data_IF_263107560820
#
_entry.id   IF_263107560820
#
_cell.length_a   1.000
_cell.length_b   1.000
_cell.length_c   1.000
_cell.angle_alpha   90.00
_cell.angle_beta   90.00
_cell.angle_gamma   90.00
#
_symmetry.space_group_name_H-M   'P 1'
#
loop_
_entity.id
_entity.type
_entity.pdbx_description
1 polymer ?
#
# COMPACT_ATOMS: atom_id res chain seq x y z
N UNK A 1 5.32 5.95 31.29
CA UNK A 1 4.32 6.36 30.06
C UNK A 1 3.29 5.47 29.81
N UNK A 2 2.24 6.22 29.89
CA UNK A 2 0.82 5.95 29.78
C UNK A 2 0.22 5.89 28.55
N UNK A 3 0.10 6.96 27.62
CA UNK A 3 -0.12 7.46 26.31
C UNK A 3 1.08 7.49 25.51
N UNK A 4 0.37 7.14 23.81
CA UNK A 4 1.61 7.43 22.71
C UNK A 4 0.91 8.48 22.10
N UNK A 5 1.32 9.47 21.46
CA UNK A 5 0.89 10.74 20.65
C UNK A 5 1.01 10.09 19.25
N UNK A 6 -0.20 10.60 18.71
CA UNK A 6 0.27 10.16 17.21
C UNK A 6 0.09 11.05 16.61
N UNK A 7 1.82 11.07 15.46
CA UNK A 7 1.47 12.36 14.89
C UNK A 7 1.37 12.32 13.55
N UNK A 8 0.11 10.97 12.85
CA UNK A 8 -0.90 11.03 11.70
C UNK A 8 -0.04 11.45 10.28
N UNK A 9 1.53 11.13 10.49
CA UNK A 9 1.58 11.81 9.18
C UNK A 9 2.04 11.13 8.17
N UNK A 10 1.17 9.99 7.20
CA UNK A 10 1.14 9.17 6.69
C UNK A 10 1.03 9.29 5.17
N UNK A 11 0.66 10.18 4.74
CA UNK A 11 0.80 10.69 3.07
C UNK A 11 1.93 11.50 3.12
N UNK A 12 2.53 12.54 4.05
CA UNK A 12 3.31 13.44 4.03
C UNK A 12 5.06 12.84 4.23
N UNK A 13 5.30 11.54 4.38
CA UNK A 13 6.07 11.05 4.24
C UNK A 13 5.96 9.99 3.49
N UNK A 14 5.43 9.50 2.21
CA UNK A 14 4.91 8.03 2.10
C UNK A 14 5.90 6.97 1.68
N UNK A 15 7.76 7.89 1.31
CA UNK A 15 8.74 7.19 1.11
C UNK A 15 8.91 5.95 1.35
N UNK A 16 8.58 5.92 2.82
CA UNK A 16 8.57 3.88 3.70
C UNK A 16 7.93 3.19 2.98
N UNK A 17 6.64 3.96 2.97
CA UNK A 17 5.56 2.65 1.59
C UNK A 17 5.79 2.76 0.49
N UNK A 18 6.35 3.58 0.08
CA UNK A 18 6.82 3.60 -1.72
C UNK A 18 7.56 2.41 -1.34
N UNK A 19 9.25 2.21 -0.91
CA UNK A 19 10.00 1.87 -0.50
C UNK A 19 9.61 -0.10 -0.40
N UNK A 20 8.64 0.05 0.76
CA UNK A 20 8.26 -1.25 0.87
C UNK A 20 7.36 -1.56 -0.24
N UNK A 21 6.70 -1.08 -1.22
CA UNK A 21 5.74 -1.53 -2.09
C UNK A 21 7.08 -2.19 -3.42
N UNK A 22 8.28 -1.18 -3.23
CA UNK A 22 8.97 -1.17 -4.36
C UNK A 22 10.08 -2.62 -3.72
N UNK A 23 10.22 -2.87 -2.16
CA UNK A 23 10.63 -4.46 -2.18
C UNK A 23 9.39 -5.67 -2.45
N UNK A 24 8.21 -5.78 -2.32
CA UNK A 24 7.35 -6.44 -2.41
C UNK A 24 7.30 -6.45 -3.70
N UNK A 25 7.08 -6.01 -4.85
CA UNK A 25 7.37 -5.50 -6.49
C UNK A 25 9.14 -6.35 -6.94
N UNK A 26 9.66 -6.32 -6.16
CA UNK A 26 11.09 -6.76 -6.33
C UNK A 26 11.39 -8.15 -5.98
N UNK A 27 10.82 -8.68 -4.50
CA UNK A 27 10.78 -9.95 -4.17
C UNK A 27 9.75 -10.93 -5.36
N UNK A 28 8.58 -10.15 -5.58
CA UNK A 28 7.44 -10.69 -6.88
C UNK A 28 8.41 -11.09 -7.83
N UNK A 29 8.93 -9.91 -8.56
CA UNK A 29 9.90 -10.48 -9.75
C UNK A 29 10.84 -11.48 -9.02
N UNK A 30 12.00 -11.24 -8.76
CA UNK A 30 12.65 -12.57 -7.98
C UNK A 30 12.39 -13.63 -8.18
N UNK A 31 11.30 -13.98 -7.39
CA UNK A 31 10.26 -15.10 -7.42
C UNK A 31 9.99 -15.54 -8.73
N UNK A 32 9.33 -14.39 -9.72
CA UNK A 32 8.83 -14.73 -10.92
C UNK A 32 10.17 -15.43 -11.95
N UNK A 33 11.58 -15.18 -11.55
CA UNK A 33 12.44 -15.43 -12.40
C UNK A 33 12.97 -16.39 -11.43
N UNK A 34 13.08 -17.00 -10.78
CA UNK A 34 13.51 -17.87 -10.40
C UNK A 34 12.67 -19.37 -10.22
N UNK A 35 10.87 -19.32 -9.90
CA UNK A 35 10.39 -20.20 -10.16
C UNK A 35 9.51 -20.15 -11.96
N UNK A 36 10.16 -19.58 -12.61
CA UNK A 36 9.13 -19.18 -14.30
C UNK A 36 9.97 -18.55 -15.05
N UNK A 37 11.22 -19.30 -14.78
CA UNK A 37 12.57 -18.02 -16.20
C UNK A 37 12.24 -18.79 -17.33
N UNK A 38 11.71 -19.51 -17.97
CA UNK A 38 11.21 -19.98 -19.09
C UNK A 38 10.13 -19.07 -19.54
N UNK A 39 9.37 -18.70 -19.22
CA UNK A 39 7.59 -17.72 -19.11
C UNK A 39 8.60 -16.33 -18.93
N UNK A 40 9.42 -16.11 -18.49
CA UNK A 40 10.30 -14.85 -18.30
C UNK A 40 10.91 -14.64 -19.17
N UNK A 41 11.61 -15.19 -20.20
CA UNK A 41 12.60 -15.36 -21.01
C UNK A 41 11.50 -15.27 -21.92
N UNK A 42 10.81 -16.18 -22.29
CA UNK A 42 9.43 -15.90 -23.53
C UNK A 42 8.64 -14.68 -23.57
N UNK A 43 8.22 -13.84 -22.50
CA UNK A 43 7.66 -12.73 -22.15
C UNK A 43 8.45 -11.84 -23.04
N UNK A 44 9.81 -11.45 -22.53
CA UNK A 44 10.93 -10.58 -22.66
C UNK A 44 11.04 -10.49 -24.33
N UNK A 45 11.03 -11.71 -24.92
CA UNK A 45 11.19 -11.93 -26.73
C UNK A 45 10.07 -11.76 -27.39
N UNK A 46 9.11 -12.11 -26.35
CA UNK A 46 7.53 -11.71 -27.27
C UNK A 46 7.38 -9.43 -27.57
N UNK A 47 7.91 -9.19 -26.21
CA UNK A 47 8.21 -7.80 -25.98
C UNK A 47 9.51 -7.20 -26.80
N UNK A 48 10.01 -7.79 -27.28
CA UNK A 48 10.82 -7.37 -28.25
C UNK A 48 12.29 -7.05 -27.39
N UNK A 49 12.42 -7.44 -26.05
CA UNK A 49 13.92 -7.43 -25.52
C UNK A 49 13.52 -7.07 -23.86
N UNK A 50 14.65 -6.69 -23.37
CA UNK A 50 14.46 -6.31 -21.78
C UNK A 50 14.14 -5.40 -21.56
N UNK A 51 14.70 -4.05 -22.18
CA UNK A 51 14.22 -2.85 -22.14
C UNK A 51 13.07 -2.53 -22.10
N UNK A 52 12.15 -2.94 -23.21
CA UNK A 52 10.42 -3.04 -23.49
C UNK A 52 9.82 -3.95 -22.52
N UNK A 53 10.62 -4.86 -21.60
CA UNK A 53 9.94 -5.96 -20.93
C UNK A 53 9.96 -4.61 -20.10
N UNK A 54 11.03 -4.26 -19.26
CA UNK A 54 11.21 -3.17 -17.96
C UNK A 54 9.98 -2.01 -18.19
N UNK A 55 10.00 -1.51 -19.44
CA UNK A 55 8.99 -0.43 -20.02
C UNK A 55 7.34 -0.64 -19.62
N UNK A 56 7.05 -2.27 -19.87
CA UNK A 56 5.86 -2.75 -19.64
C UNK A 56 5.24 -3.00 -18.08
N UNK A 57 6.88 -3.77 -16.96
CA UNK A 57 6.72 -3.90 -15.76
C UNK A 57 6.51 -2.72 -15.01
N UNK A 58 7.01 -1.53 -15.21
CA UNK A 58 6.86 -0.34 -14.75
C UNK A 58 5.23 0.39 -15.14
N UNK A 59 5.13 0.50 -16.55
CA UNK A 59 3.93 1.06 -16.88
C UNK A 59 2.41 0.25 -16.20
N UNK A 60 2.32 -0.79 -16.28
CA UNK A 60 1.65 -1.67 -16.32
C UNK A 60 1.71 -2.45 -14.88
N UNK A 61 2.46 -2.68 -14.02
CA UNK A 61 2.54 -2.69 -13.09
C UNK A 61 2.75 -2.12 -11.23
N UNK A 62 4.19 -0.97 -11.64
CA UNK A 62 4.19 -0.22 -10.69
C UNK A 62 3.40 1.26 -10.30
N UNK A 63 3.43 1.65 -11.66
CA UNK A 63 2.37 2.99 -11.79
C UNK A 63 0.70 2.82 -10.97
N UNK A 64 0.03 1.95 -11.69
CA UNK A 64 -0.99 1.55 -10.97
C UNK A 64 -0.96 1.14 -9.32
N UNK A 65 -0.32 0.70 -8.65
CA UNK A 65 -0.29 0.45 -7.73
C UNK A 65 0.59 1.46 -6.69
N UNK A 66 1.42 2.12 -7.21
CA UNK A 66 1.48 3.37 -6.23
C UNK A 66 -0.10 4.32 -6.45
N UNK A 67 -0.73 4.14 -7.03
CA UNK A 67 -2.24 5.04 -6.81
C UNK A 67 -2.82 4.09 -5.82
N UNK A 68 -3.16 2.38 -5.89
CA UNK A 68 -3.01 1.73 -4.90
C UNK A 68 -2.80 2.18 -3.23
N UNK A 69 -1.69 2.38 -3.14
CA UNK A 69 -0.44 2.70 -2.51
C UNK A 69 -1.24 4.15 -1.40
N UNK A 70 -0.94 5.19 -2.35
CA UNK A 70 -1.92 6.16 -1.78
C UNK A 70 -3.22 6.22 -2.00
N UNK A 71 -4.05 5.64 -2.06
CA UNK A 71 -5.43 5.55 -1.51
C UNK A 71 -5.64 4.78 -0.05
N UNK A 72 -4.35 3.71 -0.23
CA UNK A 72 -5.00 3.18 1.25
C UNK A 72 -4.27 4.19 2.22
N UNK A 73 -3.20 4.10 1.95
CA UNK A 73 -2.18 5.71 3.02
C UNK A 73 -3.11 6.85 3.12
N UNK A 74 -4.24 7.25 2.42
CA UNK A 74 -5.52 8.12 2.62
C UNK A 74 -6.17 7.79 3.57
N UNK A 75 -6.72 6.30 3.25
CA UNK A 75 -7.53 5.85 3.94
C UNK A 75 -7.52 5.99 5.22
N UNK A 76 -6.21 5.68 5.75
CA UNK A 76 -5.95 5.22 6.84
C UNK A 76 -5.58 6.80 7.51
N UNK A 77 -5.23 7.39 6.50
CA UNK A 77 -4.98 8.90 7.53
C UNK A 77 -6.55 9.54 7.65
N UNK A 78 -7.56 9.47 6.97
CA UNK A 78 -8.79 9.44 6.93
C UNK A 78 -9.52 9.22 7.82
N UNK A 79 -9.05 7.81 8.40
CA UNK A 79 -9.98 7.15 9.52
C UNK A 79 -9.30 7.80 10.97
N UNK A 80 -7.91 8.08 10.86
CA UNK A 80 -7.95 8.64 12.53
C UNK A 80 -8.43 10.08 12.24
N UNK A 81 -8.38 10.70 11.03
CA UNK A 81 -8.89 12.11 11.56
C UNK A 81 -10.86 11.69 11.82
N UNK A 82 -11.35 11.11 11.13
CA UNK A 82 -12.85 11.32 11.64
C UNK A 82 -12.85 10.99 12.77
N UNK A 83 -12.44 9.47 13.41
CA UNK A 83 -12.63 8.99 14.60
C UNK A 83 -11.57 9.78 15.60
N UNK A 84 -10.60 10.84 15.16
CA UNK A 84 -10.20 11.90 16.02
C UNK A 84 -9.30 10.62 17.24
N UNK A 85 -8.22 10.06 16.71
CA UNK A 85 -7.57 9.26 17.20
C UNK A 85 -6.21 10.09 17.54
N UNK A 86 -6.11 10.80 18.55
CA UNK A 86 -5.15 11.66 18.75
C UNK A 86 -3.58 10.45 19.97
N UNK A 87 -4.39 9.89 20.27
CA UNK A 87 -3.71 8.79 21.48
C UNK A 87 -3.56 7.74 21.58
N UNK A 88 -2.81 6.69 21.61
CA UNK A 88 -2.90 5.07 21.81
C UNK A 88 -2.25 4.77 23.25
N UNK A 89 -3.24 4.03 24.35
CA UNK A 89 -2.50 4.00 25.84
C UNK A 89 -1.46 3.16 25.53
N UNK A 90 -0.07 2.86 26.34
CA UNK A 90 0.41 1.88 26.18
C UNK A 90 0.38 0.43 26.61
N UNK A 91 -0.84 -0.21 26.03
CA UNK A 91 -1.13 -1.39 26.37
C UNK A 91 -1.09 -2.60 25.24
N UNK A 92 -1.18 -3.68 25.26
CA UNK A 92 -1.37 -4.90 24.26
C UNK A 92 -2.89 -5.07 23.69
N UNK A 93 -3.70 -4.67 24.85
CA UNK A 93 -5.03 -4.38 24.29
C UNK A 93 -5.33 -3.20 23.77
N UNK A 94 -4.68 -2.15 23.89
CA UNK A 94 -5.36 -0.94 23.76
C UNK A 94 -4.65 -0.51 22.55
N UNK A 95 -3.48 -1.40 22.08
CA UNK A 95 -3.06 -1.43 20.80
C UNK A 95 -3.77 -2.21 19.90
N UNK A 96 -4.07 -3.67 20.30
CA UNK A 96 -4.73 -4.30 19.62
C UNK A 96 -6.34 -3.49 19.05
N UNK A 97 -6.84 -3.04 19.85
CA UNK A 97 -8.23 -1.93 19.70
C UNK A 97 -8.07 -1.17 18.48
N UNK A 98 -7.01 -0.69 19.08
CA UNK A 98 -6.80 0.37 17.70
C UNK A 98 -6.21 -0.31 16.58
N UNK A 99 -5.77 -1.52 16.04
CA UNK A 99 -5.12 -2.12 14.97
C UNK A 99 -6.87 -2.51 14.31
N UNK A 100 -7.59 -3.34 15.17
CA UNK A 100 -8.97 -3.56 14.83
C UNK A 100 -9.67 -2.79 14.33
N UNK A 101 -9.89 -1.35 14.51
CA UNK A 101 -10.25 -0.11 14.60
C UNK A 101 -10.33 0.04 12.83
N UNK A 102 -9.06 -0.52 12.27
CA UNK A 102 -8.76 0.22 10.55
C UNK A 102 -9.09 -1.64 9.98
N UNK A 103 -8.85 -2.22 10.13
CA UNK A 103 -9.79 -3.92 9.87
C UNK A 103 -11.01 -3.49 8.79
N UNK A 104 -12.10 -3.19 8.90
CA UNK A 104 -13.64 -2.63 8.18
C UNK A 104 -12.68 -1.58 7.05
N UNK A 105 -11.71 -0.21 7.32
CA UNK A 105 -11.70 0.15 6.15
C UNK A 105 -10.57 -0.66 5.23
N UNK A 106 -9.71 -1.24 5.83
CA UNK A 106 -8.91 -2.04 4.58
C UNK A 106 -9.56 -3.02 4.31
N UNK A 107 -11.01 -3.72 4.73
CA UNK A 107 -11.56 -4.60 4.01
C UNK A 107 -12.32 -3.84 2.81
N UNK A 108 -13.14 -2.93 3.39
CA UNK A 108 -13.72 -2.09 2.08
C UNK A 108 -12.71 -0.99 1.47
N UNK A 109 -11.27 -0.64 1.16
CA UNK A 109 -10.57 0.30 0.62
C UNK A 109 -10.60 -0.84 -0.76
N UNK A 110 -10.50 -1.59 -1.11
CA UNK A 110 -10.56 -2.48 -2.61
C UNK A 110 -11.32 -2.02 -3.26
N UNK A 111 -12.79 -1.34 -2.98
CA UNK A 111 -14.16 -0.54 -3.85
C UNK A 111 -13.54 0.49 -3.79
N UNK A 112 -13.35 1.43 -2.93
CA UNK A 112 -12.50 2.68 -3.55
C UNK A 112 -11.74 2.77 -4.42
N UNK A 113 -10.69 2.42 -3.97
CA UNK A 113 -9.00 2.02 -4.77
C UNK A 113 -9.24 1.55 -6.30
N UNK A 114 -9.79 0.28 -6.41
CA UNK A 114 -9.64 -0.69 -7.24
C UNK A 114 -10.04 0.06 -9.22
N UNK A 115 -11.66 1.10 -8.76
CA UNK A 115 -11.90 2.00 -10.27
C UNK A 115 -10.17 2.27 -10.51
N UNK A 116 -10.19 3.16 -9.74
CA UNK A 116 -9.26 4.87 -10.03
C UNK A 116 -8.01 3.63 -10.46
N UNK A 117 -7.16 2.86 -9.60
CA UNK A 117 -5.92 1.94 -9.94
C UNK A 117 -6.20 1.65 -11.68
N UNK A 118 -7.71 0.59 -11.33
CA UNK A 118 -7.74 0.30 -12.93
C UNK A 118 -8.00 1.04 -14.15
N UNK A 119 -8.51 2.43 -14.04
CA UNK A 119 -8.73 3.43 -14.84
C UNK A 119 -7.24 3.82 -15.24
N UNK A 120 -6.19 4.07 -14.14
CA UNK A 120 -5.11 4.84 -14.55
C UNK A 120 -4.23 3.61 -15.17
N UNK A 121 -4.70 1.94 -15.08
CA UNK A 121 -3.86 0.89 -15.39
C UNK A 121 -4.24 0.94 -16.79
N UNK A 122 -5.50 1.32 -17.12
CA UNK A 122 -6.61 0.96 -18.82
C UNK A 122 -5.31 2.45 -19.80
N UNK A 123 -5.20 3.46 -19.11
CA UNK A 123 -4.74 4.67 -19.89
C UNK A 123 -3.28 4.27 -19.57
N UNK A 124 -2.78 3.77 -19.33
CA UNK A 124 -1.21 3.30 -19.21
C UNK A 124 -0.84 2.30 -19.63
N UNK A 125 -1.87 1.26 -20.03
CA UNK A 125 -1.45 -0.13 -21.12
C UNK A 125 -1.71 -0.16 -22.04
N UNK A 126 -2.96 0.32 -22.72
CA UNK A 126 -3.87 0.35 -23.78
C UNK A 126 -3.67 1.43 -24.57
N UNK A 127 -2.56 3.01 -24.14
CA UNK A 127 -2.28 3.61 -25.10
C UNK A 127 -1.10 2.76 -26.01
N UNK A 128 -1.41 4.08 -27.63
CA UNK A 128 -2.29 4.84 -27.78
C UNK A 128 -3.92 4.64 -27.91
N UNK A 129 -4.06 3.46 -28.13
CA UNK A 129 -5.63 2.94 -28.88
C UNK A 129 -6.47 2.73 -27.03
N UNK A 130 -7.64 3.51 -27.39
CA UNK A 130 -8.59 3.45 -26.51
C UNK A 130 -9.62 3.00 -26.60
N UNK A 131 -10.30 2.26 -26.17
CA UNK A 131 -11.64 1.34 -26.39
C UNK A 131 -12.72 1.69 -25.24
N UNK A 132 -13.85 2.07 -24.89
CA UNK A 132 -14.72 2.12 -23.62
C UNK A 132 -14.90 0.37 -23.57
N UNK A 133 -15.54 -0.09 -24.72
CA UNK A 133 -16.24 -1.47 -24.03
C UNK A 133 -14.99 -2.10 -23.14
N UNK A 134 -13.30 -2.15 -23.79
CA UNK A 134 -12.26 -2.80 -23.09
C UNK A 134 -12.22 -2.54 -21.97
N UNK A 135 -12.58 -1.23 -21.74
CA UNK A 135 -12.30 0.07 -20.40
C UNK A 135 -13.50 -0.78 -19.50
N UNK A 136 -14.61 -0.58 -19.93
CA UNK A 136 -15.42 -0.92 -19.24
C UNK A 136 -15.96 -2.59 -18.51
N UNK A 137 -15.54 -3.05 -20.12
CA UNK A 137 -15.70 -5.20 -19.21
C UNK A 137 -14.65 -5.59 -18.75
N UNK A 138 -13.30 -5.32 -19.14
CA UNK A 138 -12.34 -6.08 -18.82
C UNK A 138 -11.41 -5.09 -17.49
N UNK A 139 -11.84 -3.55 -17.11
CA UNK A 139 -10.81 -2.81 -16.09
C UNK A 139 -11.38 -2.42 -15.13
N UNK A 140 -12.90 -2.25 -15.22
CA UNK A 140 -14.15 -1.94 -14.31
C UNK A 140 -14.95 -3.06 -13.79
N UNK A 141 -16.05 -3.92 -14.72
CA UNK A 141 -16.48 -5.47 -14.46
C UNK A 141 -15.60 -6.39 -13.82
N UNK A 142 -14.56 -7.09 -14.73
CA UNK A 142 -13.84 -8.06 -14.60
C UNK A 142 -13.21 -8.16 -13.28
N UNK A 143 -13.16 -6.94 -12.92
CA UNK A 143 -11.90 -6.92 -11.84
C UNK A 143 -12.61 -6.83 -10.17
N UNK A 144 -14.02 -6.78 -10.02
CA UNK A 144 -14.65 -6.39 -9.46
C UNK A 144 -15.24 -8.01 -8.94
N UNK A 145 -14.77 -8.90 -8.79
CA UNK A 145 -14.85 -10.07 -8.45
C UNK A 145 -13.75 -10.93 -7.15
N UNK A 146 -14.95 -11.98 -6.51
CA UNK A 146 -14.29 -12.05 -5.29
C UNK A 146 -12.72 -12.92 -5.65
N UNK A 147 -12.28 -12.95 -6.60
CA UNK A 147 -10.43 -13.54 -6.43
C UNK A 147 -10.18 -12.11 -6.37
N UNK A 148 -10.53 -11.36 -7.27
CA UNK A 148 -9.79 -10.16 -7.30
C UNK A 148 -9.66 -9.80 -6.14
N UNK A 149 -10.74 -9.29 -5.22
CA UNK A 149 -10.95 -9.01 -4.32
C UNK A 149 -10.02 -9.63 -3.22
N UNK A 150 -10.24 -10.78 -3.11
CA UNK A 150 -8.98 -11.17 -1.96
C UNK A 150 -7.51 -11.38 -2.60
N UNK A 151 -7.19 -11.30 -3.67
CA UNK A 151 -5.82 -11.23 -4.42
C UNK A 151 -5.59 -10.08 -3.86
N UNK A 152 -6.35 -8.89 -3.88
CA UNK A 152 -5.83 -7.18 -3.04
C UNK A 152 -6.05 -7.23 -1.79
N UNK A 153 -6.66 -7.71 -1.04
CA UNK A 153 -7.03 -7.91 0.25
C UNK A 153 -5.56 -8.08 1.04
N UNK A 154 -4.95 -9.32 0.63
CA UNK A 154 -3.61 -9.61 1.44
C UNK A 154 -2.86 -8.17 1.08
N UNK A 155 -2.39 -7.67 0.12
CA UNK A 155 -1.13 -6.85 -0.10
C UNK A 155 -1.82 -5.54 0.73
N UNK A 156 -3.18 -5.28 0.84
CA UNK A 156 -3.97 -4.09 1.04
C UNK A 156 -3.85 -4.14 2.75
N UNK A 157 -4.16 -4.93 3.26
CA UNK A 157 -3.69 -5.29 4.55
C UNK A 157 -2.61 -5.01 5.33
N UNK A 158 -1.64 -5.63 4.15
CA UNK A 158 0.03 -5.47 4.82
C UNK A 158 0.54 -3.91 4.66
N UNK A 159 0.56 -3.56 3.52
CA UNK A 159 0.55 -2.05 3.04
C UNK A 159 0.21 -1.18 4.10
N UNK A 160 -1.33 -1.63 4.53
CA UNK A 160 -1.89 -0.43 5.82
C UNK A 160 -1.81 -0.81 7.06
N UNK A 161 -1.29 -2.00 7.46
CA UNK A 161 -0.93 -2.16 8.84
C UNK A 161 0.68 -2.23 9.13
N UNK A 162 1.43 -2.90 8.35
CA UNK A 162 3.10 -2.10 8.46
C UNK A 162 2.56 -0.22 8.68
N UNK A 163 2.29 0.34 7.40
CA UNK A 163 2.23 1.47 7.66
C UNK A 163 1.76 2.32 9.09
N UNK A 164 0.49 1.39 9.59
CA UNK A 164 0.12 2.01 11.15
C UNK A 164 1.48 1.55 12.19
N UNK A 165 2.02 0.41 11.54
CA UNK A 165 2.73 -0.36 13.28
C UNK A 165 4.12 0.86 13.41
N UNK A 166 4.35 0.99 11.93
CA UNK A 166 5.42 1.61 11.30
C UNK A 166 5.67 3.09 12.08
N UNK A 167 4.24 4.33 12.14
CA UNK A 167 4.35 5.11 12.23
C UNK A 167 4.22 4.58 13.90
N UNK A 168 3.31 4.15 14.56
CA UNK A 168 3.45 3.73 15.98
C UNK A 168 5.14 3.88 16.32
N UNK A 169 5.36 2.75 15.95
CA UNK A 169 6.96 2.85 16.40
C UNK A 169 7.71 3.98 16.31
N UNK A 170 7.46 4.64 15.14
CA UNK A 170 8.03 5.84 15.33
C UNK A 170 7.89 7.10 16.68
N UNK A 171 6.22 7.04 16.50
CA UNK A 171 5.97 7.56 17.75
C UNK A 171 6.28 7.62 19.24
N UNK A 172 5.98 6.11 19.47
CA UNK A 172 6.93 5.48 20.62
C UNK A 172 8.35 5.90 20.90
N UNK A 173 9.26 6.12 19.91
CA UNK A 173 10.68 5.86 20.31
C UNK A 173 10.94 7.52 20.18
N UNK A 174 9.52 8.38 19.69
CA UNK A 174 10.24 10.06 19.46
C UNK A 174 9.54 9.94 21.54
N UNK A 175 8.39 9.75 21.81
CA UNK A 175 8.20 10.08 23.07
C UNK A 175 8.99 8.99 23.79
N UNK A 176 9.93 8.25 23.83
CA UNK A 176 10.78 7.82 24.60
C UNK A 176 11.93 8.83 24.90
N UNK A 177 12.62 8.99 23.68
CA UNK A 177 13.90 10.16 23.44
C UNK A 177 13.06 11.39 24.09
N UNK A 178 11.99 11.82 24.10
CA UNK A 178 11.32 13.09 24.84
C UNK A 178 11.59 13.30 26.53
N UNK A 179 11.18 12.06 26.96
CA UNK A 179 11.21 11.42 28.11
C UNK A 179 12.29 11.24 28.98
N UNK A 180 13.03 10.93 28.19
CA UNK A 180 14.87 10.86 28.77
C UNK A 180 15.46 11.97 28.31
N UNK A 181 15.21 12.96 27.77
CA UNK A 181 15.76 13.99 27.80
C UNK A 181 15.28 14.91 29.01
N UNK A 182 14.33 14.98 29.33
CA UNK A 182 13.39 15.72 30.35
C UNK A 182 13.87 15.11 31.91
N UNK A 183 14.43 14.07 31.81
CA UNK A 183 14.36 13.05 33.51
C UNK A 183 15.71 13.82 33.23
N UNK A 184 16.70 13.21 32.54
CA UNK A 184 18.65 14.08 32.16
C UNK A 184 18.62 15.37 32.51
N UNK A 185 17.29 16.62 32.83
CA UNK A 185 17.77 18.07 32.95
C UNK A 185 17.56 17.91 34.38
N UNK A 186 16.51 17.50 34.97
CA UNK A 186 15.56 17.47 36.14
C UNK A 186 16.28 17.00 37.26
N UNK A 187 17.69 16.33 36.89
CA UNK A 187 18.18 15.64 38.09
C UNK A 187 19.67 16.04 37.87
#
# INVERSE_FOLDING_TARGET
MEKIYLTKRYIRKPGKAIALLLSIVILFEVFGWTLHFEKKVAQIRHFGGPLAYLYIVLRGGIFPELVTLIMVLFLVELTHTALKIYTVRFSLSAILRYEITFLPVMALAFFFFNPITQSVRYLLVNFPVYDLATYWDTYIIATYSLKMYFNYLIPVLLIGYISINLSLLSDLLRDVRIWKYRNAISG
#
